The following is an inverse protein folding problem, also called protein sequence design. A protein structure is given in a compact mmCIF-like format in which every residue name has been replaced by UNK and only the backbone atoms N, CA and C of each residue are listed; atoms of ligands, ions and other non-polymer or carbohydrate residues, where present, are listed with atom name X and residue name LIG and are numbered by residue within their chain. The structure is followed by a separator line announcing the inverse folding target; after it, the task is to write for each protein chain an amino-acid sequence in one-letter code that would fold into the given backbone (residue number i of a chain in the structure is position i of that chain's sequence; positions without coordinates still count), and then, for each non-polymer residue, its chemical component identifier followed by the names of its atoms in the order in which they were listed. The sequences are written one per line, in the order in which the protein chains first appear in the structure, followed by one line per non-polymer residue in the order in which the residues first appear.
data_IF_076188636367
#
_entry.id   IF_076188636367
#
_cell.length_a   1.000
_cell.length_b   1.000
_cell.length_c   1.000
_cell.angle_alpha   90.00
_cell.angle_beta   90.00
_cell.angle_gamma   90.00
#
_symmetry.space_group_name_H-M   'P 1'
#
loop_
_entity.id
_entity.type
_entity.pdbx_description
1 polymer ?
#
# COMPACT_ATOMS: atom_id res chain seq x y z
N UNK A 1 65.33 16.84 48.21
CA UNK A 1 64.67 17.11 46.95
C UNK A 1 64.11 15.96 46.18
N UNK A 2 63.06 16.08 46.73
CA UNK A 2 61.57 14.90 46.67
C UNK A 2 60.87 15.78 45.16
N UNK A 3 61.44 14.56 44.04
CA UNK A 3 60.38 14.52 42.95
C UNK A 3 59.46 13.85 42.83
N UNK A 4 58.20 15.02 42.50
CA UNK A 4 56.60 14.48 42.85
C UNK A 4 56.59 13.95 41.29
N UNK A 5 56.16 13.51 40.65
CA UNK A 5 56.03 12.51 39.31
C UNK A 5 54.62 12.84 39.55
N UNK A 6 53.56 13.67 38.59
CA UNK A 6 52.12 13.99 38.12
C UNK A 6 51.83 13.04 37.03
N UNK A 7 50.82 11.93 37.65
CA UNK A 7 50.48 11.32 36.67
C UNK A 7 49.17 11.72 35.84
N UNK A 8 49.02 12.45 34.83
CA UNK A 8 48.06 13.15 34.03
C UNK A 8 47.58 11.55 33.08
N UNK A 9 46.06 11.51 34.47
CA UNK A 9 45.22 9.97 33.59
C UNK A 9 44.52 11.23 32.12
N UNK A 10 44.90 10.52 30.94
CA UNK A 10 43.92 10.98 29.84
C UNK A 10 42.71 10.07 30.15
N UNK A 11 41.80 10.98 30.79
CA UNK A 11 40.03 10.25 30.07
C UNK A 11 40.06 10.18 28.57
N UNK A 12 40.42 8.99 27.63
CA UNK A 12 39.76 9.15 26.25
C UNK A 12 38.23 8.70 26.69
N UNK A 13 37.52 9.97 26.86
CA UNK A 13 36.34 9.65 26.34
C UNK A 13 35.93 9.45 25.01
N UNK A 14 36.08 8.19 24.51
CA UNK A 14 35.27 7.27 23.67
C UNK A 14 34.22 8.23 23.35
N UNK A 15 33.68 8.79 21.82
CA UNK A 15 32.02 9.02 21.95
C UNK A 15 31.21 7.43 21.76
N UNK A 16 30.56 6.79 22.43
CA UNK A 16 29.74 6.36 22.44
C UNK A 16 28.89 6.33 21.21
N UNK A 17 29.30 5.57 20.05
CA UNK A 17 28.77 5.40 18.74
C UNK A 17 27.16 4.52 19.63
N UNK A 18 26.17 5.27 19.71
CA UNK A 18 24.58 5.12 20.26
C UNK A 18 24.53 4.34 18.46
N UNK A 19 24.38 3.09 18.79
CA UNK A 19 23.89 1.92 17.51
C UNK A 19 22.62 2.44 17.52
N UNK A 20 21.62 2.62 16.20
CA UNK A 20 20.55 2.79 16.20
C UNK A 20 19.60 2.10 16.34
N UNK A 21 18.81 2.26 17.21
CA UNK A 21 17.67 0.90 17.42
C UNK A 21 16.60 0.58 16.14
N UNK A 22 16.44 -0.46 16.41
CA UNK A 22 15.27 -0.98 14.83
C UNK A 22 14.49 -0.31 15.33
N UNK A 23 13.75 0.23 15.76
CA UNK A 23 12.70 1.08 16.39
C UNK A 23 12.67 2.42 15.74
N UNK A 24 13.94 2.89 16.18
CA UNK A 24 14.20 4.56 15.76
C UNK A 24 14.12 4.24 14.26
N UNK A 25 15.03 3.56 13.41
CA UNK A 25 14.86 3.25 12.09
C UNK A 25 13.74 3.32 11.32
N UNK A 26 12.96 2.40 12.41
CA UNK A 26 11.17 2.18 11.84
C UNK A 26 10.59 3.52 11.92
N UNK A 27 10.91 4.05 13.13
CA UNK A 27 10.09 5.24 13.31
C UNK A 27 10.56 6.44 11.71
N UNK A 28 11.25 6.43 12.00
CA UNK A 28 12.16 7.55 11.16
C UNK A 28 11.42 6.85 9.23
N UNK A 29 11.72 6.01 9.06
CA UNK A 29 10.88 5.31 7.87
C UNK A 29 9.59 5.78 8.47
N UNK A 30 8.74 5.81 9.16
CA UNK A 30 7.28 6.17 8.84
C UNK A 30 7.18 7.46 8.40
N UNK A 31 8.22 8.41 9.03
CA UNK A 31 8.20 9.67 9.52
C UNK A 31 8.66 9.92 7.10
N UNK A 32 9.57 9.07 7.00
CA UNK A 32 9.66 9.47 5.25
C UNK A 32 8.90 8.70 4.83
N UNK A 33 7.77 8.48 4.82
CA UNK A 33 6.93 7.32 3.98
C UNK A 33 5.33 8.34 3.95
N UNK A 34 4.95 8.58 5.59
CA UNK A 34 3.79 9.37 5.84
C UNK A 34 3.91 10.36 5.88
N UNK A 35 4.65 11.49 6.02
CA UNK A 35 4.83 12.49 6.15
C UNK A 35 5.55 13.19 5.30
N UNK A 36 6.65 13.12 4.99
CA UNK A 36 7.74 13.83 3.78
C UNK A 36 7.42 13.50 2.63
N UNK A 37 6.85 11.92 2.64
CA UNK A 37 6.81 11.35 1.14
C UNK A 37 8.30 11.00 0.57
N UNK A 38 9.06 11.15 1.24
CA UNK A 38 10.31 10.66 0.77
C UNK A 38 10.30 8.85 0.50
N UNK A 39 9.94 8.34 -0.07
CA UNK A 39 9.97 6.86 -0.01
C UNK A 39 11.06 5.86 -0.19
N UNK A 40 12.46 6.78 -1.10
CA UNK A 40 13.46 6.35 -1.09
C UNK A 40 14.27 6.24 0.23
N UNK A 41 14.06 7.27 1.09
CA UNK A 41 14.61 7.64 2.05
C UNK A 41 14.16 6.48 3.23
N UNK A 42 12.81 6.35 3.12
CA UNK A 42 12.02 5.38 4.29
C UNK A 42 12.90 3.61 3.84
N UNK A 43 12.66 3.41 2.51
CA UNK A 43 13.45 2.34 2.39
C UNK A 43 14.86 2.07 3.03
N UNK A 44 15.39 3.20 2.70
CA UNK A 44 17.29 3.09 3.27
C UNK A 44 17.14 2.70 4.45
N UNK A 45 16.65 3.51 5.61
CA UNK A 45 15.96 3.25 7.09
C UNK A 45 15.52 1.53 7.21
N UNK A 46 14.94 0.99 6.55
CA UNK A 46 14.51 0.10 6.66
C UNK A 46 15.57 -1.17 6.27
N UNK A 47 16.51 -1.06 5.45
CA UNK A 47 17.45 -1.53 4.88
C UNK A 47 18.43 -1.95 6.18
N UNK A 48 18.44 -0.64 6.35
CA UNK A 48 19.99 -0.44 8.14
C UNK A 48 18.95 -1.32 8.87
N UNK A 49 17.44 -1.53 9.42
CA UNK A 49 16.61 -2.39 10.25
C UNK A 49 16.87 -3.92 9.68
N UNK A 50 16.98 -3.92 8.80
CA UNK A 50 16.76 -5.39 8.14
C UNK A 50 18.45 -5.72 8.25
N UNK A 51 19.34 -5.15 8.41
CA UNK A 51 20.33 -5.73 8.97
C UNK A 51 20.73 -6.36 10.46
N UNK A 52 19.80 -5.43 11.46
CA UNK A 52 19.71 -6.11 12.75
C UNK A 52 18.89 -7.28 12.87
N UNK A 53 18.01 -7.13 12.58
CA UNK A 53 16.71 -8.35 12.78
C UNK A 53 15.77 -8.25 11.38
N UNK A 54 16.26 -9.10 10.12
CA UNK A 54 15.60 -9.79 9.20
C UNK A 54 14.38 -10.39 9.09
N UNK A 55 13.80 -11.14 10.41
CA UNK A 55 12.53 -10.67 10.67
C UNK A 55 11.77 -10.36 10.84
N UNK A 56 12.11 -9.28 11.46
CA UNK A 56 10.93 -8.05 12.49
C UNK A 56 9.82 -8.17 11.56
N UNK A 57 8.56 -7.83 11.63
CA UNK A 57 7.35 -7.87 11.69
C UNK A 57 7.47 -6.49 11.03
N UNK A 58 7.37 -5.35 12.03
CA UNK A 58 7.27 -4.48 11.88
C UNK A 58 7.76 -3.56 10.51
N UNK A 59 9.35 -4.27 10.64
CA UNK A 59 10.25 -3.77 9.25
C UNK A 59 9.28 -4.74 7.94
N UNK A 60 9.27 -5.86 8.24
CA UNK A 60 8.93 -6.48 6.84
C UNK A 60 7.60 -6.17 6.58
N UNK A 61 6.04 -5.36 7.06
CA UNK A 61 5.32 -5.58 6.31
C UNK A 61 5.75 -3.76 5.61
N UNK A 62 6.66 -3.11 6.27
CA UNK A 62 7.16 -1.32 5.83
C UNK A 62 7.65 -1.36 4.46
N UNK A 63 8.36 -2.82 4.29
CA UNK A 63 9.38 -2.59 3.35
C UNK A 63 8.91 -3.63 1.91
N UNK A 64 7.48 -4.01 2.05
CA UNK A 64 6.49 -4.01 1.24
C UNK A 64 6.10 -2.79 1.06
N UNK A 65 5.83 -1.78 1.98
CA UNK A 65 4.93 -0.69 1.50
C UNK A 65 5.67 0.26 0.85
N UNK A 66 6.92 0.60 0.87
CA UNK A 66 8.26 1.09 0.19
C UNK A 66 8.44 0.88 -0.73
N UNK A 67 8.63 -0.87 -1.05
CA UNK A 67 8.89 -1.38 -2.31
C UNK A 67 7.94 -0.99 -3.42
N UNK A 68 6.44 -1.03 -3.28
CA UNK A 68 4.90 -0.77 -3.89
C UNK A 68 5.15 0.80 -4.05
N UNK A 69 5.30 1.80 -3.01
CA UNK A 69 5.16 2.85 -3.11
C UNK A 69 6.31 3.89 -3.98
N UNK A 70 7.34 3.12 -4.16
CA UNK A 70 8.76 3.27 -4.96
C UNK A 70 8.13 2.96 -6.82
N UNK A 71 7.76 1.91 -6.68
CA UNK A 71 7.48 1.28 -7.80
C UNK A 71 6.41 1.64 -8.83
N UNK A 72 5.56 2.35 -7.83
CA UNK A 72 4.15 3.52 -8.65
C UNK A 72 5.20 4.13 -8.99
N UNK A 73 6.23 5.27 -9.01
CA UNK A 73 6.45 6.25 -9.44
C UNK A 73 7.50 5.54 -10.45
N UNK A 74 8.09 4.91 -10.55
CA UNK A 74 9.07 4.54 -11.37
C UNK A 74 8.62 4.71 -12.97
N UNK A 75 9.49 5.25 -13.99
CA UNK A 75 9.48 5.07 -15.29
C UNK A 75 8.58 3.94 -15.51
N UNK A 76 8.18 3.81 -16.78
CA UNK A 76 7.83 2.37 -17.68
C UNK A 76 6.83 2.97 -18.75
N UNK A 77 7.44 3.58 -19.80
CA UNK A 77 8.02 3.50 -21.14
C UNK A 77 8.30 2.65 -21.79
N UNK A 78 9.90 1.97 -21.51
CA UNK A 78 10.65 1.25 -22.14
C UNK A 78 10.09 0.05 -21.13
N UNK A 79 10.58 -1.29 -21.91
CA UNK A 79 10.36 -2.57 -21.19
C UNK A 79 11.83 -2.69 -20.38
N UNK A 80 13.02 -1.98 -20.40
CA UNK A 80 13.52 -2.44 -19.17
C UNK A 80 13.00 -1.44 -18.35
N UNK A 81 12.45 -0.61 -18.35
CA UNK A 81 11.57 0.42 -17.11
C UNK A 81 10.51 -0.29 -16.77
N UNK A 82 9.97 -0.92 -17.49
CA UNK A 82 8.98 -2.19 -17.16
C UNK A 82 9.03 -3.31 -16.29
N UNK A 83 10.30 -3.51 -16.65
CA UNK A 83 10.89 -5.22 -15.82
C UNK A 83 11.21 -4.58 -14.28
N UNK A 84 12.21 -3.25 -14.47
CA UNK A 84 12.50 -2.75 -12.88
C UNK A 84 11.44 -2.57 -12.34
N UNK A 85 9.96 -1.79 -12.41
CA UNK A 85 9.12 -1.79 -12.06
C UNK A 85 8.08 -2.90 -11.60
N UNK A 86 8.24 -3.90 -12.25
CA UNK A 86 7.99 -5.27 -11.66
C UNK A 86 8.36 -6.25 -10.55
N UNK A 87 10.27 -5.77 -10.86
CA UNK A 87 10.98 -6.45 -9.78
C UNK A 87 10.87 -5.54 -8.80
N UNK A 88 10.57 -4.17 -8.34
CA UNK A 88 9.90 -3.44 -7.24
C UNK A 88 8.68 -4.25 -6.23
N UNK A 89 7.80 -4.69 -7.75
CA UNK A 89 6.03 -5.13 -7.43
C UNK A 89 6.65 -6.96 -6.42
N UNK A 90 7.47 -7.62 -6.96
CA UNK A 90 7.66 -9.14 -6.66
C UNK A 90 8.12 -8.64 -5.66
N UNK A 91 9.20 -7.48 -5.12
CA UNK A 91 10.45 -7.27 -3.35
C UNK A 91 9.05 -7.18 -2.26
N UNK A 92 8.09 -6.67 -2.73
CA UNK A 92 6.88 -5.85 -2.21
C UNK A 92 6.42 -7.23 -1.59
N UNK A 93 6.08 -8.09 -2.59
CA UNK A 93 4.93 -9.24 -2.53
C UNK A 93 6.20 -10.27 -1.49
N UNK A 94 7.22 -10.40 -1.48
CA UNK A 94 8.52 -11.54 -0.75
C UNK A 94 8.38 -10.73 0.60
N UNK A 95 8.41 -9.93 0.81
CA UNK A 95 8.53 -8.90 1.93
C UNK A 95 7.03 -9.40 2.45
N UNK A 96 6.00 -8.70 2.02
CA UNK A 96 4.88 -8.80 2.37
C UNK A 96 4.27 -10.26 2.93
N UNK A 97 4.72 -11.42 2.14
CA UNK A 97 4.78 -12.83 2.53
C UNK A 97 5.75 -13.20 3.71
N UNK A 98 7.00 -12.78 3.81
CA UNK A 98 7.76 -13.42 5.11
C UNK A 98 6.52 -12.33 5.92
N UNK A 99 6.39 -10.81 6.23
CA UNK A 99 5.37 -10.66 6.94
C UNK A 99 4.24 -11.03 7.58
N UNK A 100 3.79 -12.26 6.78
CA UNK A 100 2.24 -12.99 7.06
C UNK A 100 3.10 -14.16 7.41
N UNK A 101 4.25 -15.22 7.04
CA UNK A 101 4.81 -16.18 7.72
C UNK A 101 4.90 -15.95 9.22
N UNK A 102 5.85 -14.44 9.54
CA UNK A 102 6.20 -14.03 10.79
C UNK A 102 4.73 -13.72 11.75
N UNK A 103 4.26 -13.03 11.30
CA UNK A 103 3.04 -13.06 12.05
C UNK A 103 1.25 -13.27 11.77
N UNK A 104 0.98 -14.25 11.38
CA UNK A 104 -0.17 -14.86 10.44
C UNK A 104 -1.73 -14.39 11.16
N UNK A 105 -1.58 -14.10 12.88
CA UNK A 105 -2.66 -13.16 12.80
C UNK A 105 -2.81 -11.81 12.91
N UNK A 106 -2.00 -11.11 11.97
CA UNK A 106 -1.76 -9.52 11.94
C UNK A 106 -2.67 -9.60 10.18
N UNK A 107 -3.68 -8.39 10.23
CA UNK A 107 -4.19 -7.95 8.93
C UNK A 107 -2.94 -7.01 7.74
N UNK A 108 -2.44 -6.82 8.80
CA UNK A 108 -1.22 -6.13 7.60
C UNK A 108 -0.57 -6.31 6.92
N UNK A 109 -0.22 -7.95 7.66
CA UNK A 109 0.54 -8.47 6.67
C UNK A 109 -0.25 -8.93 5.54
N UNK A 110 -1.48 -9.70 5.49
CA UNK A 110 -2.57 -9.66 4.48
C UNK A 110 -2.65 -8.60 3.43
N UNK A 111 -3.10 -7.68 3.99
CA UNK A 111 -3.22 -6.32 3.05
C UNK A 111 -2.28 -5.86 2.50
N UNK A 112 -0.68 -5.74 2.66
CA UNK A 112 -0.05 -5.35 2.18
C UNK A 112 0.82 -6.85 1.18
N UNK A 113 0.21 -7.97 1.31
CA UNK A 113 0.46 -9.14 0.19
C UNK A 113 -0.68 -8.93 -0.68
N UNK A 114 -1.93 -8.67 -0.50
CA UNK A 114 -2.96 -8.34 -1.56
C UNK A 114 -2.63 -6.85 -2.22
N UNK A 115 -2.20 -6.14 -1.66
CA UNK A 115 -2.04 -4.91 -2.57
C UNK A 115 -0.35 -5.30 -3.21
N UNK A 116 0.33 -5.66 -3.12
CA UNK A 116 1.94 -6.12 -4.17
C UNK A 116 1.03 -6.99 -5.16
N UNK A 117 0.06 -8.18 -4.86
CA UNK A 117 -0.16 -9.18 -5.96
C UNK A 117 -1.03 -8.38 -6.67
N UNK A 118 -1.86 -7.58 -6.29
CA UNK A 118 -2.83 -6.84 -7.23
C UNK A 118 -1.87 -6.05 -8.34
N UNK A 119 -0.62 -5.20 -7.84
CA UNK A 119 0.12 -4.16 -8.81
C UNK A 119 0.67 -5.40 -9.44
N UNK A 120 1.76 -6.48 -8.94
CA UNK A 120 1.76 -7.75 -9.93
C UNK A 120 0.56 -8.10 -11.34
N UNK A 121 -0.42 -8.25 -10.84
CA UNK A 121 -1.72 -8.42 -11.62
C UNK A 121 -1.74 -7.84 -12.13
N UNK A 122 -2.07 -6.29 -12.40
CA UNK A 122 -2.68 -5.28 -12.92
C UNK A 122 -1.31 -4.98 -14.19
N UNK A 123 -0.02 -5.35 -13.75
CA UNK A 123 1.18 -4.52 -14.46
C UNK A 123 1.20 -5.90 -15.39
N UNK A 124 1.08 -7.30 -15.59
CA UNK A 124 1.07 -8.33 -15.98
C UNK A 124 -0.51 -8.49 -17.17
N UNK A 125 -1.69 -8.03 -16.59
CA UNK A 125 -2.73 -7.50 -17.46
C UNK A 125 -3.60 -8.84 -16.32
N UNK A 126 -4.58 -8.58 -15.77
CA UNK A 126 -5.41 -9.58 -14.33
C UNK A 126 -5.97 -10.65 -15.36
N UNK A 127 -5.96 -11.03 -16.87
CA UNK A 127 -6.33 -12.03 -17.27
C UNK A 127 -5.13 -13.22 -17.19
N UNK A 128 -4.42 -12.80 -17.10
CA UNK A 128 -3.14 -13.26 -17.10
C UNK A 128 -2.44 -13.70 -15.86
N UNK A 129 -2.73 -13.04 -14.92
CA UNK A 129 -2.60 -13.28 -13.60
C UNK A 129 -3.75 -13.77 -12.50
N UNK A 130 -4.30 -14.91 -13.25
CA UNK A 130 -5.96 -15.21 -12.37
C UNK A 130 -5.59 -16.28 -10.70
N UNK A 131 -4.42 -16.40 -11.03
CA UNK A 131 -4.29 -17.41 -9.39
C UNK A 131 -3.65 -15.95 -8.45
N UNK A 132 -2.83 -14.89 -8.92
CA UNK A 132 -2.67 -13.63 -8.04
C UNK A 132 -3.67 -12.88 -7.65
N UNK A 133 -4.94 -13.00 -8.41
CA UNK A 133 -6.08 -11.80 -8.56
C UNK A 133 -7.05 -13.09 -7.17
N UNK A 134 -7.05 -14.18 -7.34
CA UNK A 134 -7.63 -15.26 -6.51
C UNK A 134 -7.12 -15.07 -5.34
N UNK A 135 -5.66 -14.83 -4.86
CA UNK A 135 -5.13 -14.94 -4.01
C UNK A 135 -4.83 -13.53 -3.22
N UNK A 136 -5.58 -12.11 -4.30
CA UNK A 136 -5.72 -10.75 -3.60
C UNK A 136 -7.41 -11.15 -2.40
N UNK A 137 -7.75 -12.04 -3.13
CA UNK A 137 -9.47 -12.06 -2.51
C UNK A 137 -9.41 -12.72 -1.64
N UNK A 138 -8.47 -13.64 -1.32
CA UNK A 138 -8.64 -14.63 0.07
C UNK A 138 -7.01 -14.28 1.09
N UNK A 139 -6.03 -13.18 0.91
CA UNK A 139 -5.61 -12.31 1.76
C UNK A 139 -6.86 -10.97 2.26
N UNK A 140 -7.32 -10.53 1.25
CA UNK A 140 -8.64 -9.81 1.91
C UNK A 140 -9.66 -10.48 2.82
N UNK A 141 -9.97 -11.59 2.52
CA UNK A 141 -11.33 -11.98 2.85
C UNK A 141 -10.33 -12.84 4.42
N UNK A 142 -9.02 -12.58 4.56
CA UNK A 142 -8.84 -13.66 5.68
C UNK A 142 -8.37 -12.13 6.57
N UNK A 143 -7.78 -11.19 6.00
CA UNK A 143 -7.99 -9.46 6.67
C UNK A 143 -9.45 -9.12 7.10
N UNK A 144 -10.11 -9.90 6.83
CA UNK A 144 -11.57 -9.21 7.52
C UNK A 144 -11.51 -9.71 8.54
N UNK A 145 -11.24 -11.04 8.13
CA UNK A 145 -11.77 -12.32 9.23
C UNK A 145 -10.85 -11.83 10.85
N UNK A 146 -9.33 -11.39 10.63
CA UNK A 146 -9.19 -10.92 11.80
C UNK A 146 -9.53 -9.60 12.09
N UNK A 147 -9.64 -8.62 11.49
CA UNK A 147 -10.06 -7.32 11.72
C UNK A 147 -11.39 -6.79 11.03
N UNK A 148 -12.73 -7.43 11.10
CA UNK A 148 -13.77 -6.57 10.14
C UNK A 148 -13.75 -4.94 10.22
N UNK A 149 -12.92 -4.10 11.54
CA UNK A 149 -12.71 -2.47 10.65
C UNK A 149 -11.94 -2.35 9.77
N UNK A 150 -11.02 -2.88 8.97
CA UNK A 150 -9.81 -2.46 8.28
C UNK A 150 -10.30 -2.18 7.23
N UNK A 151 -10.71 -1.18 6.54
CA UNK A 151 -11.23 -0.31 5.71
C UNK A 151 -10.13 -0.37 4.46
N UNK A 152 -9.08 -1.06 4.60
CA UNK A 152 -7.91 -1.51 3.25
C UNK A 152 -8.68 -2.34 2.80
N UNK A 153 -8.75 -3.04 3.45
CA UNK A 153 -9.37 -4.72 2.91
C UNK A 153 -10.29 -4.54 1.89
N UNK A 154 -11.56 -3.57 2.52
CA UNK A 154 -12.82 -3.62 1.95
C UNK A 154 -12.52 -2.74 0.44
N UNK A 155 -11.38 -2.06 0.74
CA UNK A 155 -11.33 -0.94 -0.75
C UNK A 155 -10.56 -2.29 -1.69
N UNK A 156 -9.41 -2.67 -1.24
CA UNK A 156 -9.19 -4.05 -2.36
C UNK A 156 -9.79 -4.73 -2.90
N UNK A 157 -10.92 -5.11 -2.09
CA UNK A 157 -12.38 -5.95 -2.68
C UNK A 157 -12.78 -5.44 -3.14
N UNK A 158 -13.41 -3.98 -3.07
CA UNK A 158 -13.90 -2.60 -3.80
C UNK A 158 -13.44 -3.17 -5.71
N UNK A 159 -11.88 -2.48 -5.69
CA UNK A 159 -11.63 -2.02 -6.87
C UNK A 159 -11.10 -3.55 -7.41
N UNK A 160 -11.16 -5.24 -6.94
CA UNK A 160 -10.83 -6.37 -7.28
C UNK A 160 -12.04 -6.53 -8.09
N UNK A 161 -13.07 -6.38 -7.73
CA UNK A 161 -14.94 -6.57 -8.39
C UNK A 161 -15.05 -5.91 -9.46
N UNK A 162 -14.76 -4.17 -8.91
CA UNK A 162 -14.95 -3.34 -10.26
C UNK A 162 -14.01 -3.75 -11.68
N UNK A 163 -12.59 -4.27 -11.53
CA UNK A 163 -11.49 -4.49 -12.30
C UNK A 163 -12.22 -5.70 -13.29
N UNK A 164 -12.56 -6.69 -12.34
CA UNK A 164 -13.11 -7.72 -12.98
C UNK A 164 -14.24 -7.95 -13.59
N UNK A 165 -14.96 -6.33 -12.96
CA UNK A 165 -16.40 -6.40 -14.00
C UNK A 165 -16.66 -5.54 -15.50
N UNK A 166 -15.39 -5.22 -15.68
CA UNK A 166 -14.55 -4.48 -16.81
C UNK A 166 -15.14 -5.62 -18.69
N UNK A 167 -15.10 -7.17 -17.73
CA UNK A 167 -15.39 -8.34 -18.25
C UNK A 167 -17.22 -8.74 -18.34
N UNK A 168 -17.22 -9.38 -19.25
CA UNK A 168 -18.81 -10.07 -18.63
C UNK A 168 -18.32 -11.51 -17.46
N UNK A 169 -19.78 -11.98 -17.30
CA UNK A 169 -19.37 -12.60 -16.09
C UNK A 169 -19.12 -13.99 -17.04
N UNK A 170 -19.87 -13.95 -18.30
CA UNK A 170 -19.65 -15.21 -19.40
C UNK A 170 -18.43 -15.43 -19.53
N UNK A 171 -17.24 -14.47 -19.25
CA UNK A 171 -15.74 -14.89 -20.05
C UNK A 171 -15.25 -14.93 -18.42
N UNK A 172 -15.54 -14.42 -17.61
CA UNK A 172 -14.82 -14.82 -16.39
C UNK A 172 -15.14 -15.89 -15.26
N UNK A 173 -16.44 -16.64 -15.88
CA UNK A 173 -16.98 -17.93 -15.12
C UNK A 173 -16.04 -19.16 -15.12
N UNK A 174 -15.49 -19.47 -16.56
CA UNK A 174 -14.42 -20.64 -16.58
C UNK A 174 -13.21 -20.20 -15.89
N UNK A 175 -12.79 -19.26 -15.52
CA UNK A 175 -11.64 -19.02 -15.18
C UNK A 175 -11.82 -18.67 -13.37
N UNK A 176 -12.84 -18.95 -13.22
CA UNK A 176 -13.69 -19.11 -11.15
C UNK A 176 -13.25 -17.70 -11.20
N UNK A 177 -13.61 -16.58 -11.96
CA UNK A 177 -13.65 -15.36 -11.42
C UNK A 177 -15.16 -14.65 -11.58
N UNK A 178 -16.11 -15.84 -11.63
CA UNK A 178 -17.39 -15.50 -11.83
C UNK A 178 -18.01 -14.91 -10.78
N UNK A 179 -17.79 -15.14 -9.56
CA UNK A 179 -17.68 -14.67 -8.11
C UNK A 179 -17.65 -12.74 -8.24
N UNK A 180 -17.17 -12.02 -8.94
CA UNK A 180 -16.91 -10.84 -8.99
C UNK A 180 -18.28 -10.41 -9.56
N UNK A 181 -18.79 -9.27 -8.77
CA UNK A 181 -20.28 -8.35 -9.16
C UNK A 181 -19.84 -6.72 -8.79
N UNK A 182 -20.79 -5.57 -9.59
CA UNK A 182 -20.44 -4.32 -9.23
C UNK A 182 -21.33 -3.77 -8.02
N UNK A 183 -22.34 -4.82 -7.57
CA UNK A 183 -23.35 -4.51 -6.81
C UNK A 183 -22.37 -4.65 -5.21
N UNK A 184 -21.38 -6.11 -5.26
CA UNK A 184 -20.63 -5.93 -3.79
C UNK A 184 -19.42 -4.84 -3.84
N UNK A 185 -18.97 -5.10 -5.39
CA UNK A 185 -17.91 -3.62 -5.63
C UNK A 185 -18.68 -2.04 -4.65
N UNK A 186 -19.84 -1.90 -4.84
CA UNK A 186 -20.15 -0.47 -4.59
C UNK A 186 -20.34 -0.82 -2.64
N UNK A 187 -20.86 -2.34 -2.45
CA UNK A 187 -21.16 -1.72 -1.19
C UNK A 187 -19.29 -2.34 0.19
N UNK A 188 -18.39 -2.92 -1.11
CA UNK A 188 -17.08 -2.60 -0.07
C UNK A 188 -16.84 -1.23 -0.68
N UNK A 189 -16.93 -0.21 -1.06
CA UNK A 189 -16.41 1.06 -1.50
C UNK A 189 -17.26 1.69 -0.05
N UNK A 190 -18.56 1.62 -0.61
CA UNK A 190 -18.87 2.46 0.95
C UNK A 190 -18.08 1.91 2.39
N UNK A 191 -18.38 0.64 2.33
CA UNK A 191 -18.03 -0.07 3.81
C UNK A 191 -16.56 0.34 3.88
N UNK A 192 -15.42 0.87 2.77
CA UNK A 192 -14.36 0.81 3.23
C UNK A 192 -14.10 2.55 3.45
N UNK A 193 -15.25 3.61 3.03
CA UNK A 193 -15.68 5.09 3.01
C UNK A 193 -15.88 5.63 4.74
N UNK A 194 -16.98 4.58 5.31
CA UNK A 194 -17.34 4.50 6.39
C UNK A 194 -16.23 4.45 7.53
N UNK A 195 -15.04 3.30 7.08
CA UNK A 195 -14.32 3.10 8.15
C UNK A 195 -12.66 3.59 7.93
N UNK A 196 -12.89 4.40 7.15
CA UNK A 196 -11.72 5.14 6.21
C UNK A 196 -11.71 6.27 5.85
N UNK A 197 -12.75 7.58 6.23
CA UNK A 197 -13.62 8.59 5.43
C UNK A 197 -12.75 9.56 4.90
N UNK A 198 -11.41 9.70 5.38
CA UNK A 198 -10.25 10.77 4.71
C UNK A 198 -9.58 10.41 3.58
N UNK A 199 -9.61 8.89 3.14
CA UNK A 199 -9.17 9.15 2.24
C UNK A 199 -9.17 9.24 0.50
N UNK A 200 -8.84 10.12 -0.25
CA UNK A 200 -9.13 10.66 -1.48
C UNK A 200 -9.62 9.26 -2.44
N UNK A 201 -8.54 8.90 -2.44
CA UNK A 201 -8.85 7.90 -3.70
C UNK A 201 -9.35 6.66 -3.10
N UNK A 202 -10.40 6.34 -2.03
CA UNK A 202 -11.20 5.28 -2.03
C UNK A 202 -12.45 6.02 -2.46
N UNK A 203 -12.78 7.46 -2.11
CA UNK A 203 -13.99 8.15 -2.65
C UNK A 203 -13.86 8.19 -4.16
N UNK A 204 -12.85 8.63 -5.25
CA UNK A 204 -12.83 8.88 -6.41
C UNK A 204 -12.47 6.92 -6.85
N UNK A 205 -12.31 6.31 -6.61
CA UNK A 205 -12.32 5.15 -7.27
C UNK A 205 -14.05 4.43 -7.16
N UNK A 206 -14.66 5.03 -5.60
CA UNK A 206 -15.73 4.55 -5.81
C UNK A 206 -16.95 5.36 -6.34
N UNK A 207 -16.59 6.88 -6.81
CA UNK A 207 -17.14 7.70 -7.65
C UNK A 207 -17.28 7.16 -9.11
N UNK A 208 -16.27 6.63 -9.61
CA UNK A 208 -16.06 5.95 -10.88
C UNK A 208 -16.68 5.08 -11.20
N UNK A 209 -16.74 3.34 -10.08
CA UNK A 209 -17.40 2.72 -10.05
C UNK A 209 -19.26 3.22 -10.02
N UNK A 210 -19.24 3.86 -9.50
CA UNK A 210 -20.74 4.37 -9.26
C UNK A 210 -21.29 5.03 -10.68
N UNK A 211 -20.43 5.40 -11.10
CA UNK A 211 -20.60 6.12 -12.25
C UNK A 211 -20.45 5.26 -13.40
N UNK A 212 -19.88 4.30 -13.87
CA UNK A 212 -20.23 3.17 -14.38
C UNK A 212 -21.34 2.72 -13.93
N UNK A 213 -22.00 2.38 -12.95
CA UNK A 213 -23.54 2.00 -12.47
C UNK A 213 -24.42 2.68 -12.45
N UNK A 214 -24.38 3.73 -14.10
CA UNK A 214 -25.24 4.72 -14.01
C UNK A 214 -25.96 5.76 -12.86
N UNK A 215 -25.11 5.55 -11.75
CA UNK A 215 -25.76 6.48 -10.18
C UNK A 215 -24.68 7.53 -10.49
N UNK A 216 -24.83 8.96 -11.36
CA UNK A 216 -24.19 10.14 -11.56
C UNK A 216 -24.12 10.93 -10.48
N UNK A 217 -25.71 10.47 -9.55
CA UNK A 217 -25.54 11.28 -8.67
C UNK A 217 -24.92 11.22 -7.05
N UNK A 218 -24.45 9.95 -7.09
CA UNK A 218 -24.02 9.71 -5.92
C UNK A 218 -22.42 9.89 -6.23
N UNK A 219 -22.10 9.22 -7.44
CA UNK A 219 -20.47 9.58 -8.09
C UNK A 219 -20.39 11.50 -7.87
N UNK A 220 -20.90 12.44 -8.45
CA UNK A 220 -20.94 13.67 -7.73
C UNK A 220 -20.88 13.64 -6.00
N UNK A 221 -21.66 13.23 -5.57
CA UNK A 221 -21.74 13.55 -4.10
C UNK A 221 -20.07 13.26 -3.53
N UNK A 222 -19.54 12.06 -3.71
CA UNK A 222 -18.43 11.54 -3.56
C UNK A 222 -17.23 11.99 -4.12
N UNK A 223 -17.62 13.03 -5.12
CA UNK A 223 -16.54 13.56 -6.11
C UNK A 223 -16.31 15.01 -5.52
N UNK A 224 -17.14 15.63 -4.69
CA UNK A 224 -17.51 17.04 -4.27
C UNK A 224 -16.94 16.98 -2.81
N UNK A 225 -17.19 15.48 -2.24
CA UNK A 225 -16.55 15.60 -0.75
C UNK A 225 -15.01 15.69 -0.86
N UNK A 226 -14.27 14.79 -2.04
CA UNK A 226 -12.81 15.08 -1.93
C UNK A 226 -12.11 16.32 -1.82
N UNK A 227 -13.08 17.39 -1.54
CA UNK A 227 -12.20 18.56 -1.77
C UNK A 227 -11.91 19.04 -0.70
N UNK A 228 -12.66 18.70 0.35
CA UNK A 228 -12.55 19.31 1.84
C UNK A 228 -11.53 18.01 2.70
N UNK A 229 -11.44 17.09 1.82
CA UNK A 229 -10.13 16.03 2.70
C UNK A 229 -8.56 16.96 3.42
N UNK A 230 -8.19 16.18 4.00
CA UNK A 230 -6.64 16.67 4.42
C UNK A 230 -5.90 15.63 3.36
N UNK A 231 -4.65 16.43 2.88
CA UNK A 231 -3.46 15.68 1.99
C UNK A 231 -3.12 14.31 3.49
N UNK A 232 -3.32 13.11 2.77
CA UNK A 232 -2.71 11.67 3.77
C UNK A 232 -1.57 11.22 2.70
N UNK A 233 -1.52 11.26 1.28
CA UNK A 233 -1.10 10.17 0.50
C UNK A 233 -0.18 11.38 -0.10
N UNK A 234 0.80 11.02 -0.77
CA UNK A 234 1.84 11.41 -1.64
C UNK A 234 0.76 11.74 -2.80
N UNK A 235 0.25 11.12 -3.45
CA UNK A 235 -0.70 11.22 -4.70
C UNK A 235 -1.63 11.38 -4.76
N UNK A 236 -2.32 12.30 -3.05
CA UNK A 236 -3.45 12.65 -3.36
C UNK A 236 -3.64 14.09 -4.06
N UNK A 237 -2.89 15.01 -4.35
CA UNK A 237 -3.29 15.84 -5.20
C UNK A 237 -3.42 15.81 -6.75
N UNK A 238 -2.69 14.16 -7.50
CA UNK A 238 -3.17 14.05 -8.42
C UNK A 238 -4.76 13.36 -8.49
N UNK A 239 -4.89 12.66 -7.48
CA UNK A 239 -6.01 12.19 -7.10
C UNK A 239 -7.10 13.02 -7.31
N UNK A 240 -6.92 14.28 -6.57
CA UNK A 240 -7.74 15.60 -6.33
C UNK A 240 -8.26 16.30 -7.68
N UNK A 241 -7.15 16.08 -8.72
CA UNK A 241 -7.13 16.72 -9.90
C UNK A 241 -7.91 16.10 -11.03
N UNK A 242 -8.08 14.37 -10.89
CA UNK A 242 -8.61 13.51 -11.39
C UNK A 242 -10.20 13.50 -10.89
N UNK A 243 -10.37 14.20 -9.81
CA UNK A 243 -11.63 14.33 -8.93
C UNK A 243 -12.78 15.29 -9.68
N UNK A 244 -11.67 16.28 -10.06
CA UNK A 244 -12.41 18.04 -10.69
C UNK A 244 -12.46 17.20 -11.94
N UNK A 245 -11.78 16.72 -12.85
CA UNK A 245 -12.03 16.08 -14.32
C UNK A 245 -13.35 15.42 -14.50
N UNK A 246 -13.60 14.50 -13.78
CA UNK A 246 -14.48 13.65 -13.73
C UNK A 246 -15.68 14.16 -13.30
N UNK A 247 -15.67 15.51 -12.36
CA UNK A 247 -16.88 15.95 -11.49
C UNK A 247 -17.29 16.64 -12.95
N UNK A 248 -16.31 17.59 -13.42
CA UNK A 248 -16.60 18.35 -14.95
C UNK A 248 -17.31 17.54 -15.75
N UNK A 249 -16.82 16.37 -16.26
CA UNK A 249 -17.22 15.66 -16.93
C UNK A 249 -18.76 15.23 -16.88
N UNK A 250 -19.20 14.91 -15.43
CA UNK A 250 -20.82 14.70 -14.88
C UNK A 250 -21.50 15.95 -15.29
N UNK A 251 -21.22 16.94 -15.34
CA UNK A 251 -22.02 18.02 -15.23
C UNK A 251 -22.88 18.20 -16.31
#
# INVERSE_FOLDING_TARGET
MKHAVIFTVLLLCSPSLYSQSIQDLISEADNYSAVTFENQKALDKLLQAEKIDQNNFNMLWRMSRSYVDIGEHLPNKTDAEKEKQLEYYQKAFDYADKAVKSKPDSTIGYIRRAIANGRVALFKGVWSAIDLVKQVKADCEKAISLDPNDGAAYYILGRTHAKLCEKSKIIRWPLGLGWANMKESLQYYDKSIALRPTFILYRLDAARAYNDEDNTAKAKELLISIAALAKQDEDDDMYRKEARELLEKLQ
#
